data_IF_611325055327
#
_entry.id   IF_611325055327
#
_cell.length_a   1.000
_cell.length_b   1.000
_cell.length_c   1.000
_cell.angle_alpha   90.00
_cell.angle_beta   90.00
_cell.angle_gamma   90.00
#
_symmetry.space_group_name_H-M   'P 1'
#
loop_
_entity.id
_entity.type
_entity.pdbx_description
1 polymer ?
#
# COMPACT_ATOMS: atom_id res chain seq x y z
N UNK A 1 26.75 17.03 -1.75
CA UNK A 1 24.93 16.98 -0.80
C UNK A 1 25.05 15.91 -0.74
N UNK A 2 24.55 15.19 0.32
CA UNK A 2 23.69 13.82 -0.15
C UNK A 2 22.29 13.98 -0.33
N UNK A 3 21.83 13.38 -0.95
CA UNK A 3 20.74 12.70 -1.59
C UNK A 3 19.77 13.19 -0.15
N UNK A 4 18.61 13.58 -0.18
CA UNK A 4 17.68 14.25 1.12
C UNK A 4 16.29 12.67 0.71
N UNK A 5 16.42 11.45 1.52
CA UNK A 5 15.97 10.05 1.43
C UNK A 5 14.39 11.28 2.27
N UNK A 6 13.34 11.10 0.90
CA UNK A 6 12.23 11.36 0.88
C UNK A 6 11.45 10.69 0.49
N UNK A 7 11.26 8.89 1.23
CA UNK A 7 10.89 7.98 1.07
C UNK A 7 10.64 7.69 2.86
N UNK A 8 9.68 6.67 2.87
CA UNK A 8 9.27 5.55 3.82
C UNK A 8 10.76 5.96 4.73
N UNK A 9 10.94 5.45 6.14
CA UNK A 9 11.99 5.30 6.88
C UNK A 9 12.20 3.78 6.79
N UNK A 10 13.03 2.96 6.98
CA UNK A 10 13.73 1.79 7.37
C UNK A 10 12.43 1.32 8.03
N UNK A 11 12.76 1.77 9.13
CA UNK A 11 11.24 0.80 10.07
C UNK A 11 9.65 1.15 9.92
N UNK A 12 9.45 2.10 8.74
CA UNK A 12 7.99 1.62 8.25
C UNK A 12 8.51 1.01 7.18
N UNK A 13 9.61 0.28 6.75
CA UNK A 13 9.26 -0.50 5.46
C UNK A 13 9.82 -1.96 5.88
N UNK A 14 9.91 -1.90 7.47
CA UNK A 14 10.00 -3.13 8.27
C UNK A 14 8.45 -3.52 8.45
N UNK A 15 7.34 -2.42 8.97
CA UNK A 15 6.57 -2.63 9.37
C UNK A 15 5.42 -3.52 7.78
N UNK A 16 6.20 -2.49 6.53
CA UNK A 16 4.77 -2.88 5.25
C UNK A 16 5.51 -4.71 4.90
N UNK A 17 6.78 -4.63 5.29
CA UNK A 17 7.24 -6.22 4.94
C UNK A 17 6.91 -7.24 5.80
N UNK A 18 6.50 -6.89 7.12
CA UNK A 18 6.30 -8.37 8.22
C UNK A 18 5.02 -7.90 7.50
N UNK A 19 3.97 -6.83 8.02
CA UNK A 19 2.59 -7.10 7.80
C UNK A 19 2.15 -7.92 6.46
N UNK A 20 2.76 -7.98 5.18
CA UNK A 20 2.68 -8.41 3.68
C UNK A 20 3.24 -9.71 3.85
N UNK A 21 4.05 -10.37 4.71
CA UNK A 21 4.62 -11.50 5.00
C UNK A 21 5.84 -11.67 3.89
N UNK A 22 6.39 -10.75 3.60
CA UNK A 22 7.22 -10.71 2.69
C UNK A 22 6.44 -10.85 0.98
N UNK A 23 5.75 -10.69 0.56
CA UNK A 23 4.91 -11.07 -0.57
C UNK A 23 4.30 -9.68 -1.02
N UNK A 24 3.97 -10.02 -2.43
CA UNK A 24 2.97 -9.25 -3.25
C UNK A 24 2.18 -9.18 -2.90
N UNK A 25 1.02 -8.16 -2.28
CA UNK A 25 0.20 -8.40 -1.23
C UNK A 25 -1.11 -8.78 -2.97
N UNK A 26 -0.74 -8.68 -4.48
CA UNK A 26 -2.07 -8.78 -5.18
C UNK A 26 -1.90 -10.30 -5.62
N UNK A 27 -0.80 -10.77 -5.94
CA UNK A 27 -0.15 -11.77 -6.95
C UNK A 27 0.77 -13.06 -6.12
N UNK A 28 0.52 -12.50 -4.56
CA UNK A 28 1.51 -13.88 -3.63
C UNK A 28 3.21 -13.94 -3.79
N UNK A 29 3.82 -12.83 -5.05
CA UNK A 29 5.12 -13.74 -5.95
C UNK A 29 6.10 -12.79 -4.17
N UNK A 30 7.06 -14.00 -4.24
CA UNK A 30 8.21 -13.28 -3.05
C UNK A 30 9.45 -12.81 -3.93
N UNK A 31 9.50 -12.23 -5.17
CA UNK A 31 10.69 -12.11 -6.27
C UNK A 31 10.08 -10.55 -6.42
N UNK A 32 11.33 -9.81 -6.58
CA UNK A 32 11.18 -8.20 -7.38
C UNK A 32 10.27 -7.66 -6.26
N UNK A 33 10.52 -7.60 -4.98
CA UNK A 33 9.31 -6.83 -4.45
C UNK A 33 9.83 -5.30 -4.07
N UNK A 34 8.97 -4.43 -4.05
CA UNK A 34 9.01 -3.21 -4.35
C UNK A 34 7.92 -2.48 -3.11
N UNK A 35 7.81 -1.02 -2.06
CA UNK A 35 6.96 -0.57 -1.76
C UNK A 35 6.09 0.26 -3.21
N UNK A 36 4.65 0.22 -2.70
CA UNK A 36 4.12 0.83 -3.96
C UNK A 36 3.03 1.78 -2.67
N UNK A 37 3.14 3.10 -3.24
CA UNK A 37 2.43 3.65 -2.47
C UNK A 37 0.79 4.08 -2.98
N UNK A 38 -0.35 3.54 -2.36
CA UNK A 38 -1.51 3.57 -2.70
C UNK A 38 -2.00 5.40 -3.05
N UNK A 39 -1.97 6.27 -2.04
CA UNK A 39 -1.99 7.75 -2.37
C UNK A 39 -0.14 7.87 -2.79
N UNK A 40 -0.50 8.33 -4.35
CA UNK A 40 1.14 9.04 -5.14
C UNK A 40 0.90 10.19 -4.11
N UNK A 41 2.60 10.15 -4.31
CA UNK A 41 3.26 11.50 -4.01
C UNK A 41 3.21 12.45 -4.38
N UNK A 42 3.19 12.26 -5.73
CA UNK A 42 3.10 13.73 -6.93
C UNK A 42 4.37 13.83 -7.22
N UNK A 43 4.32 14.83 -8.43
CA UNK A 43 5.87 15.24 -8.39
C UNK A 43 6.02 16.72 -7.62
N UNK A 44 7.43 16.50 -7.53
CA UNK A 44 7.55 17.48 -6.01
C UNK A 44 7.61 17.35 -4.70
N UNK A 45 7.09 16.06 -4.12
CA UNK A 45 6.77 15.60 -3.22
C UNK A 45 5.72 15.57 -2.41
N UNK A 46 5.45 15.00 -1.28
CA UNK A 46 3.82 14.90 -0.88
C UNK A 46 4.31 15.94 0.70
N UNK A 47 3.20 16.91 1.21
CA UNK A 47 3.73 17.28 2.30
C UNK A 47 2.72 16.43 3.34
N UNK A 48 1.76 15.64 3.33
CA UNK A 48 0.83 15.21 4.02
C UNK A 48 1.81 14.20 5.00
N UNK A 49 1.90 14.35 6.33
CA UNK A 49 2.92 13.40 7.34
C UNK A 49 2.28 11.80 7.10
N UNK A 50 1.46 11.39 6.29
CA UNK A 50 1.12 9.78 6.64
C UNK A 50 1.57 9.24 5.11
N UNK A 51 1.85 10.43 4.10
CA UNK A 51 1.77 10.14 2.61
C UNK A 51 3.17 8.75 2.20
N UNK A 52 4.15 8.49 3.36
CA UNK A 52 5.34 7.69 3.41
C UNK A 52 4.89 6.30 4.94
N UNK A 53 3.70 6.23 5.24
CA UNK A 53 3.22 5.56 6.49
C UNK A 53 2.73 4.42 5.97
N UNK A 54 2.61 3.35 6.92
CA UNK A 54 2.27 2.02 6.54
C UNK A 54 1.02 1.54 5.89
N UNK A 55 -0.12 2.82 6.55
CA UNK A 55 -1.52 2.28 5.98
C UNK A 55 -1.29 2.64 4.09
N UNK A 56 -0.24 3.79 3.78
CA UNK A 56 -0.07 4.17 2.41
C UNK A 56 0.47 3.16 1.93
N UNK A 57 1.10 2.24 2.04
CA UNK A 57 2.15 1.41 1.36
C UNK A 57 1.73 0.18 1.03
N UNK A 58 1.90 -0.66 0.20
CA UNK A 58 2.06 -1.99 -0.34
C UNK A 58 3.50 -2.66 -0.56
N UNK A 59 3.51 -3.74 -0.28
CA UNK A 59 4.59 -4.76 -0.59
C UNK A 59 4.20 -5.55 -1.96
N UNK A 60 4.60 -5.06 -2.94
CA UNK A 60 4.15 -5.54 -4.27
C UNK A 60 5.06 -5.95 -5.13
N UNK A 61 5.12 -6.86 -6.07
CA UNK A 61 6.22 -7.52 -6.91
C UNK A 61 6.50 -6.35 -7.99
N UNK A 62 7.48 -5.78 -9.03
CA UNK A 62 7.97 -4.62 -9.65
C UNK A 62 6.63 -5.38 -10.92
N UNK A 63 6.15 -6.17 -11.48
CA UNK A 63 5.34 -6.49 -12.30
C UNK A 63 3.89 -5.96 -11.92
N UNK A 64 3.17 -6.33 -10.82
CA UNK A 64 2.21 -5.75 -10.26
C UNK A 64 2.28 -4.41 -10.20
N UNK A 65 3.20 -3.42 -9.14
CA UNK A 65 3.22 -2.13 -8.91
C UNK A 65 3.35 -1.51 -10.47
N UNK A 66 3.54 -1.60 -11.82
CA UNK A 66 3.49 -1.63 -13.04
C UNK A 66 1.89 -1.92 -13.73
N UNK A 67 1.67 -2.77 -13.92
CA UNK A 67 0.16 -3.18 -13.86
C UNK A 67 -1.06 -2.02 -12.92
N UNK A 68 -0.58 -1.70 -11.73
CA UNK A 68 -1.56 -0.86 -11.49
C UNK A 68 -1.44 0.54 -12.01
N UNK A 69 -0.14 1.39 -12.50
CA UNK A 69 -0.27 2.22 -13.41
C UNK A 69 -0.97 2.32 -14.66
N UNK A 70 -1.10 1.19 -15.32
CA UNK A 70 -1.51 0.61 -16.83
C UNK A 70 -2.97 0.50 -16.39
N UNK A 71 -3.38 -0.15 -15.05
CA UNK A 71 -4.54 -0.67 -15.28
C UNK A 71 -5.73 0.28 -14.22
N UNK A 72 -5.53 1.73 -13.63
CA UNK A 72 -6.14 3.15 -12.70
C UNK A 72 -7.18 1.94 -12.45
N UNK A 73 -8.45 1.89 -12.95
CA UNK A 73 -9.81 1.70 -12.46
C UNK A 73 -10.07 0.11 -11.82
N UNK A 74 -8.96 -0.79 -12.34
CA UNK A 74 -9.38 -1.98 -11.51
C UNK A 74 -8.34 -2.07 -9.71
N UNK A 75 -7.24 -1.06 -9.95
CA UNK A 75 -6.66 -0.59 -9.12
C UNK A 75 -7.63 0.21 -7.77
N UNK A 76 -8.15 0.98 -8.17
CA UNK A 76 -8.99 1.78 -7.19
C UNK A 76 -10.20 0.89 -6.85
N UNK A 77 -10.73 -0.22 -7.60
CA UNK A 77 -11.62 -0.79 -7.01
C UNK A 77 -11.28 -1.88 -6.04
N UNK A 78 -10.06 -2.43 -6.09
CA UNK A 78 -9.05 -3.47 -5.34
C UNK A 78 -8.29 -2.63 -4.12
N UNK A 79 -8.50 -0.96 -3.88
CA UNK A 79 -8.27 -0.78 -3.02
C UNK A 79 -6.33 -0.34 -3.31
N UNK A 80 -5.86 -1.16 -3.72
CA UNK A 80 -4.27 -1.03 -4.13
C UNK A 80 -4.02 0.48 -4.48
N UNK A 81 -4.51 1.22 -4.70
CA UNK A 81 -4.74 2.91 -5.22
C UNK A 81 -5.81 3.47 -4.61
N UNK A 82 -5.64 4.84 -4.10
CA UNK A 82 -6.44 5.52 -3.43
C UNK A 82 -6.15 7.09 -3.99
N UNK A 83 -7.72 7.54 -4.29
CA UNK A 83 -7.87 8.62 -4.57
C UNK A 83 -7.83 9.58 -3.45
N UNK A 84 -7.57 10.94 -3.50
CA UNK A 84 -7.61 11.55 -2.85
C UNK A 84 -8.96 12.57 -3.08
N UNK A 85 -9.89 12.98 -1.85
CA UNK A 85 -8.96 13.23 -0.37
C UNK A 85 -9.49 12.19 0.29
N UNK A 86 -9.50 10.57 -0.33
CA UNK A 86 -9.98 9.52 0.43
C UNK A 86 -8.26 9.31 1.32
N UNK A 87 -8.38 9.16 2.47
CA UNK A 87 -7.49 8.26 3.56
C UNK A 87 -7.43 6.50 3.03
N UNK A 88 -6.09 6.79 2.99
CA UNK A 88 -5.66 4.71 2.93
C UNK A 88 -5.45 4.21 3.92
N UNK A 89 -6.02 4.72 5.02
CA UNK A 89 -6.62 3.94 6.18
C UNK A 89 -7.83 3.83 6.19
N UNK A 90 -8.67 4.41 5.57
CA UNK A 90 -10.67 4.14 5.38
C UNK A 90 -10.64 3.55 3.69
N UNK A 91 -9.39 3.08 3.23
CA UNK A 91 -10.27 2.21 2.32
C UNK A 91 -9.34 0.56 2.13
N UNK A 92 -10.62 0.15 1.84
CA UNK A 92 -9.88 -1.70 1.99
C UNK A 92 -9.26 -1.64 0.63
N UNK A 93 -8.50 -2.39 0.90
CA UNK A 93 -7.83 -3.32 -0.42
C UNK A 93 -7.85 -4.66 0.03
N UNK A 94 -7.69 -5.04 -1.34
CA UNK A 94 -8.00 -7.26 -1.83
C UNK A 94 -6.56 -7.52 -1.94
N UNK A 95 -6.60 -8.76 -1.24
CA UNK A 95 -5.06 -9.08 -0.82
C UNK A 95 -5.05 -10.56 -1.98
N UNK A 96 -4.07 -11.53 -2.42
CA UNK A 96 -3.79 -12.67 -3.10
C UNK A 96 -4.59 -13.22 -2.69
N UNK A 97 -5.13 -13.98 -1.18
CA UNK A 97 -5.50 -15.06 -0.51
C UNK A 97 -7.31 -14.59 -1.01
N UNK A 98 -7.52 -13.38 -1.84
CA UNK A 98 -8.99 -12.44 -1.80
C UNK A 98 -9.72 -11.94 -0.75
N UNK A 99 -8.74 -11.95 0.34
CA UNK A 99 -9.41 -11.56 1.80
C UNK A 99 -9.61 -9.77 1.27
N UNK A 100 -10.29 -9.38 2.47
CA UNK A 100 -10.23 -7.21 2.47
C UNK A 100 -9.88 -7.34 4.06
N UNK A 101 -8.84 -5.75 3.62
CA UNK A 101 -8.47 -5.28 5.10
C UNK A 101 -8.04 -4.05 4.77
N UNK A 102 -8.81 -3.36 6.41
CA UNK A 102 -8.34 -2.06 6.22
C UNK A 102 -6.70 -1.82 7.05
N UNK A 103 -6.01 -1.43 6.53
CA UNK A 103 -4.58 -1.04 6.74
C UNK A 103 -4.45 0.25 7.89
N UNK A 104 -3.73 -0.22 8.79
CA UNK A 104 -3.77 0.87 9.91
C UNK A 104 -2.31 1.32 9.84
N UNK A 105 -1.90 2.97 10.58
CA UNK A 105 -1.06 3.37 10.71
C UNK A 105 0.22 3.24 11.37
N UNK A 106 0.06 2.10 12.53
CA UNK A 106 0.80 1.27 12.67
C UNK A 106 1.58 0.11 12.21
N UNK A 107 0.89 -0.33 10.84
CA UNK A 107 0.82 -1.21 10.42
C UNK A 107 -0.04 -2.31 10.19
N UNK A 108 -0.92 -3.03 10.98
CA UNK A 108 -1.51 -3.63 10.72
C UNK A 108 -2.85 -4.12 9.65
N UNK A 109 -3.31 -4.63 9.63
CA UNK A 109 -4.35 -5.50 8.61
C UNK A 109 -5.48 -5.25 9.96
N UNK A 110 -6.03 -5.07 9.85
CA UNK A 110 -8.15 -5.04 10.42
C UNK A 110 -8.83 -5.56 9.42
N UNK A 111 -9.40 -7.01 9.44
CA UNK A 111 -11.19 -7.54 9.19
C UNK A 111 -11.52 -6.28 9.33
N UNK A 112 -12.95 -5.50 8.22
CA UNK A 112 -14.11 -5.11 9.24
C UNK A 112 -14.83 -6.15 9.52
N UNK A 113 -14.93 -5.66 10.95
CA UNK A 113 -15.79 -6.92 11.66
C UNK A 113 -16.71 -7.04 10.97
N UNK A 114 -17.29 -8.59 10.64
CA UNK A 114 -17.77 -8.79 9.66
C UNK A 114 -19.52 -7.90 10.00
N UNK A 115 -20.23 -7.06 9.22
CA UNK A 115 -21.41 -7.10 8.60
C UNK A 115 -21.94 -8.66 8.83
N UNK A 116 -22.46 -8.83 9.89
CA UNK A 116 -23.29 -9.76 10.67
C UNK A 116 -24.76 -9.73 9.79
N UNK A 117 -24.60 -10.87 8.61
CA UNK A 117 -25.83 -11.24 8.05
C UNK A 117 -26.75 -9.89 7.60
#
# INVERSE_FOLDING_TARGET
>A
MARRRTGPSDTVRDLVYQRDDGCCVRCGSLHRLTIHHRVNRGMGGAREPWINQAQNLLLVCTMCNGWFEDNPKPSYEAGWKVRRPQLPDEVEVQYADGRVYRLTPDGMRTTAAGATR
#
